data_IF_829718004308
#
_entry.id   IF_829718004308
#
_cell.length_a   1.000
_cell.length_b   1.000
_cell.length_c   1.000
_cell.angle_alpha   90.00
_cell.angle_beta   90.00
_cell.angle_gamma   90.00
#
_symmetry.space_group_name_H-M   'P 1'
#
loop_
_entity.id
_entity.type
_entity.pdbx_description
1 polymer ?
#
# COMPACT_ATOMS: atom_id res chain seq x y z
N UNK A 1 51.79 84.59 20.12
CA UNK A 1 50.75 85.03 19.37
C UNK A 1 50.45 83.08 18.26
N UNK A 2 51.11 82.39 18.59
CA UNK A 2 50.83 81.14 17.99
C UNK A 2 50.25 79.59 18.42
N UNK A 3 49.88 79.45 19.54
CA UNK A 3 48.99 78.65 20.37
C UNK A 3 47.54 78.77 20.58
N UNK A 4 47.16 80.17 19.99
CA UNK A 4 45.76 80.34 19.77
C UNK A 4 45.11 79.98 19.05
N UNK A 5 46.10 80.12 17.28
CA UNK A 5 46.13 79.56 15.79
C UNK A 5 45.93 78.18 15.89
N UNK A 6 46.99 77.60 16.51
CA UNK A 6 47.26 75.81 16.42
C UNK A 6 45.78 75.42 17.17
N UNK A 7 45.15 75.94 17.92
CA UNK A 7 44.31 75.17 18.90
C UNK A 7 42.96 75.84 17.86
N UNK A 8 42.95 76.70 16.85
CA UNK A 8 41.86 76.97 16.10
C UNK A 8 41.81 75.45 14.91
N UNK A 9 43.15 75.71 14.59
CA UNK A 9 43.45 74.42 13.17
C UNK A 9 43.04 73.05 14.30
N UNK A 10 43.40 72.96 15.06
CA UNK A 10 43.05 71.63 15.68
C UNK A 10 41.69 71.28 15.85
N UNK A 11 41.07 72.27 16.85
CA UNK A 11 39.18 72.47 16.63
C UNK A 11 38.39 72.16 15.61
N UNK A 12 38.94 73.23 14.45
CA UNK A 12 38.86 72.63 12.83
C UNK A 12 38.90 71.01 12.77
N UNK A 13 39.98 70.85 13.16
CA UNK A 13 40.63 69.13 12.02
C UNK A 13 39.58 68.21 12.81
N UNK A 14 39.50 68.65 14.47
CA UNK A 14 38.56 67.42 15.15
C UNK A 14 36.98 67.75 14.31
N UNK A 15 36.25 69.09 14.43
CA UNK A 15 35.10 68.94 13.61
C UNK A 15 34.95 68.63 12.08
N UNK A 16 35.75 68.80 11.40
CA UNK A 16 35.64 67.73 10.24
C UNK A 16 35.63 66.06 10.05
N UNK A 17 36.80 65.23 11.01
CA UNK A 17 37.03 64.14 11.50
C UNK A 17 35.96 63.83 12.02
N UNK A 18 35.08 64.28 12.80
CA UNK A 18 33.64 64.00 13.59
C UNK A 18 32.76 64.45 12.65
N UNK A 19 32.72 65.03 11.80
CA UNK A 19 31.27 65.28 10.44
C UNK A 19 31.79 63.95 9.35
N UNK A 20 33.26 63.88 9.18
CA UNK A 20 33.25 62.93 8.11
C UNK A 20 33.08 61.29 8.75
N UNK A 21 32.91 61.03 9.87
CA UNK A 21 32.44 59.25 10.89
C UNK A 21 31.30 59.53 10.52
N UNK A 22 30.51 60.80 11.22
CA UNK A 22 28.76 60.91 11.09
C UNK A 22 28.36 60.65 9.74
N UNK A 23 28.84 61.20 8.61
CA UNK A 23 28.26 60.32 7.50
C UNK A 23 28.51 59.50 7.16
N UNK A 24 30.11 58.82 7.35
CA UNK A 24 30.16 57.27 6.85
C UNK A 24 29.14 56.32 7.75
N UNK A 25 29.26 56.15 8.70
CA UNK A 25 28.09 55.79 9.61
C UNK A 25 26.24 55.68 8.85
N UNK A 26 25.98 56.75 8.58
CA UNK A 26 24.63 57.09 8.24
C UNK A 26 24.96 56.72 6.58
N UNK A 27 25.87 56.67 5.30
CA UNK A 27 26.12 55.33 4.07
C UNK A 27 25.99 53.75 4.42
N UNK A 28 26.16 53.77 5.78
CA UNK A 28 26.36 52.15 5.88
C UNK A 28 25.07 51.45 5.85
N UNK A 29 23.82 51.75 6.12
CA UNK A 29 22.90 52.25 6.97
C UNK A 29 22.07 51.64 5.09
N UNK A 30 21.93 52.01 4.42
CA UNK A 30 21.38 51.94 3.38
C UNK A 30 21.30 50.55 2.82
N UNK A 31 22.92 50.25 2.12
CA UNK A 31 23.02 49.50 1.40
C UNK A 31 23.03 47.79 2.11
N UNK A 32 23.40 48.17 3.47
CA UNK A 32 22.37 47.25 4.58
C UNK A 32 20.84 46.47 4.20
N UNK A 33 20.18 47.48 4.04
CA UNK A 33 18.64 47.79 3.55
C UNK A 33 17.64 47.17 2.34
N UNK A 34 18.91 47.49 1.44
CA UNK A 34 19.08 46.49 -0.04
C UNK A 34 19.59 45.23 0.26
N UNK A 35 20.64 44.89 0.81
CA UNK A 35 21.13 43.86 0.93
C UNK A 35 19.83 42.60 1.33
N UNK A 36 19.27 43.48 2.97
CA UNK A 36 18.00 42.92 3.35
C UNK A 36 17.04 42.64 2.45
N UNK A 37 16.48 43.46 1.56
CA UNK A 37 15.33 43.50 0.68
C UNK A 37 15.81 41.92 -0.43
N UNK A 38 16.79 42.25 -1.07
CA UNK A 38 17.49 41.32 -1.88
C UNK A 38 16.88 39.29 -1.25
N UNK A 39 18.18 39.50 0.06
CA UNK A 39 17.31 38.26 0.57
C UNK A 39 15.87 37.66 1.09
N UNK A 40 15.42 39.01 1.43
CA UNK A 40 13.98 38.76 1.44
C UNK A 40 12.80 38.02 0.17
N UNK A 41 13.72 39.20 -0.99
CA UNK A 41 13.17 38.40 -2.24
C UNK A 41 13.66 36.96 -2.85
N UNK A 42 14.42 36.99 -2.26
CA UNK A 42 15.17 35.79 -2.28
C UNK A 42 14.67 34.44 -1.49
N UNK A 43 13.99 34.76 -0.59
CA UNK A 43 13.68 33.56 0.28
C UNK A 43 12.02 33.75 -0.13
N UNK A 44 11.37 34.57 -0.60
CA UNK A 44 9.96 34.38 -1.66
C UNK A 44 9.92 33.46 -2.57
N UNK A 45 10.78 33.42 -3.38
CA UNK A 45 11.70 32.91 -4.47
C UNK A 45 11.61 31.36 -4.16
N UNK A 46 12.79 31.27 -3.52
CA UNK A 46 12.39 29.86 -2.85
C UNK A 46 11.42 28.89 -2.27
N UNK A 47 10.73 29.89 -1.50
CA UNK A 47 9.61 29.40 -0.83
C UNK A 47 8.57 29.10 -1.81
N UNK A 48 8.22 29.83 -2.64
CA UNK A 48 7.54 29.98 -3.74
C UNK A 48 8.08 28.34 -4.83
N UNK A 49 9.08 27.74 -5.15
CA UNK A 49 9.74 27.01 -6.03
C UNK A 49 9.66 25.61 -4.82
N UNK A 50 9.50 25.62 -3.49
CA UNK A 50 9.62 24.73 -2.50
C UNK A 50 8.01 24.33 -1.99
N UNK A 51 7.23 25.45 -2.69
CA UNK A 51 5.35 25.70 -2.77
C UNK A 51 5.14 23.82 -3.66
N UNK A 52 5.61 25.02 -5.33
CA UNK A 52 5.61 24.17 -6.34
C UNK A 52 5.88 22.42 -5.96
N UNK A 53 7.30 22.39 -5.55
CA UNK A 53 7.64 21.07 -5.33
C UNK A 53 6.87 19.70 -4.25
N UNK A 54 5.94 20.74 -3.66
CA UNK A 54 5.72 19.76 -2.15
C UNK A 54 4.22 19.85 -2.67
N UNK A 55 3.62 20.67 -3.63
CA UNK A 55 2.23 20.47 -4.26
C UNK A 55 2.14 19.41 -5.09
N UNK A 56 2.88 19.13 -5.97
CA UNK A 56 3.60 17.83 -7.09
C UNK A 56 3.48 16.46 -5.91
N UNK A 57 4.15 16.69 -5.24
CA UNK A 57 4.56 15.36 -4.03
C UNK A 57 2.90 15.32 -3.30
N UNK A 58 2.15 16.05 -2.77
CA UNK A 58 1.17 16.06 -2.50
C UNK A 58 -0.15 15.70 -3.46
N UNK A 59 0.06 15.89 -4.63
CA UNK A 59 -0.84 15.28 -5.74
C UNK A 59 -0.47 13.87 -6.32
N UNK A 60 0.83 13.64 -5.98
CA UNK A 60 1.47 12.36 -6.01
C UNK A 60 0.77 11.27 -5.17
N UNK A 61 0.78 11.42 -4.03
CA UNK A 61 0.49 10.92 -2.88
C UNK A 61 -0.92 10.49 -3.28
N UNK A 62 -1.73 11.77 -3.39
CA UNK A 62 -3.29 11.74 -3.63
C UNK A 62 -3.54 10.57 -4.57
N UNK A 63 -2.77 10.76 -5.60
CA UNK A 63 -2.68 9.39 -6.76
C UNK A 63 -2.79 8.17 -6.20
N UNK A 64 -1.96 7.98 -5.27
CA UNK A 64 -1.06 6.77 -4.93
C UNK A 64 -2.94 6.20 -4.39
N UNK A 65 -3.01 7.02 -3.44
CA UNK A 65 -3.73 6.68 -2.07
C UNK A 65 -5.45 6.27 -2.87
N UNK A 66 -5.59 6.95 -4.11
CA UNK A 66 -6.93 7.04 -4.78
C UNK A 66 -6.76 5.41 -5.88
N UNK A 67 -5.57 5.18 -6.34
CA UNK A 67 -5.55 4.02 -6.19
C UNK A 67 -5.34 2.68 -5.23
N UNK A 68 -4.66 3.01 -4.75
CA UNK A 68 -4.65 1.77 -3.23
C UNK A 68 -6.12 1.59 -3.08
N UNK A 69 -7.24 2.57 -2.98
CA UNK A 69 -8.90 2.54 -2.56
C UNK A 69 -9.02 1.95 -3.89
N UNK A 70 -8.76 1.92 -4.83
CA UNK A 70 -9.37 0.96 -6.34
C UNK A 70 -9.11 -0.14 -5.87
N UNK A 71 -7.54 -0.46 -5.87
CA UNK A 71 -7.22 -2.36 -5.88
C UNK A 71 -7.94 -2.51 -4.46
N UNK A 72 -8.02 -2.04 -3.36
CA UNK A 72 -8.72 -2.42 -2.44
C UNK A 72 -10.27 -2.79 -2.36
N UNK A 73 -11.08 -1.98 -3.31
CA UNK A 73 -12.37 -2.65 -3.76
C UNK A 73 -11.92 -3.78 -4.62
N UNK A 74 -11.41 -3.45 -5.69
CA UNK A 74 -11.18 -4.85 -6.67
C UNK A 74 -11.20 -6.18 -6.24
N UNK A 75 -10.11 -5.80 -4.81
CA UNK A 75 -9.80 -7.41 -3.93
C UNK A 75 -11.37 -7.76 -3.30
N UNK A 76 -11.91 -6.38 -2.60
CA UNK A 76 -13.18 -6.90 -2.16
C UNK A 76 -14.45 -7.25 -2.67
N UNK A 77 -14.51 -7.15 -4.26
CA UNK A 77 -14.98 -7.57 -4.93
C UNK A 77 -14.76 -8.98 -5.73
N UNK A 78 -13.64 -9.21 -5.82
CA UNK A 78 -13.11 -10.45 -6.15
C UNK A 78 -13.69 -11.78 -4.83
N UNK A 79 -13.19 -11.13 -3.71
CA UNK A 79 -13.40 -12.35 -2.47
C UNK A 79 -15.34 -11.98 -2.04
N UNK A 80 -15.71 -11.46 -2.58
CA UNK A 80 -17.43 -11.35 -2.48
C UNK A 80 -17.73 -12.73 -3.48
N UNK A 81 -17.43 -12.31 -4.55
CA UNK A 81 -16.89 -13.60 -5.57
C UNK A 81 -17.04 -15.23 -5.58
N UNK A 82 -15.36 -14.73 -4.82
CA UNK A 82 -15.09 -16.12 -4.11
C UNK A 82 -16.07 -16.93 -3.06
N UNK A 83 -16.92 -16.26 -2.31
CA UNK A 83 -17.23 -16.28 -1.31
C UNK A 83 -18.73 -17.00 -1.73
N UNK A 84 -19.38 -16.56 -3.08
CA UNK A 84 -20.88 -16.80 -3.08
C UNK A 84 -20.15 -18.37 -4.11
N UNK A 85 -19.22 -18.51 -4.80
CA UNK A 85 -18.63 -19.55 -5.29
C UNK A 85 -18.57 -20.77 -4.62
N UNK A 86 -18.07 -20.44 -3.45
CA UNK A 86 -17.84 -21.07 -1.96
C UNK A 86 -18.93 -22.03 -1.36
N UNK A 87 -20.20 -20.99 -1.41
CA UNK A 87 -21.51 -21.11 -0.59
C UNK A 87 -21.50 -22.13 -1.85
N UNK A 88 -22.46 -22.05 -3.19
CA UNK A 88 -23.18 -22.88 -4.43
C UNK A 88 -22.11 -24.08 -4.06
N UNK A 89 -20.58 -24.43 -3.68
CA UNK A 89 -20.54 -25.59 -3.59
C UNK A 89 -20.73 -26.15 -2.59
N UNK A 90 -20.87 -25.37 -1.89
CA UNK A 90 -21.50 -26.33 -0.53
C UNK A 90 -22.53 -26.73 -0.69
N UNK A 91 -23.19 -25.72 -1.24
CA UNK A 91 -24.81 -26.19 -1.38
C UNK A 91 -25.25 -27.61 -2.09
N UNK A 92 -24.32 -27.43 -3.33
CA UNK A 92 -24.27 -28.41 -4.21
C UNK A 92 -23.76 -30.17 -3.46
N UNK A 93 -22.61 -29.77 -2.65
CA UNK A 93 -21.94 -30.87 -2.29
C UNK A 93 -22.95 -31.44 -1.24
N UNK A 94 -23.61 -30.89 -0.22
CA UNK A 94 -24.59 -30.88 0.79
C UNK A 94 -25.88 -32.06 0.10
N UNK A 95 -26.46 -31.09 -1.34
CA UNK A 95 -27.49 -31.69 -1.67
C UNK A 95 -26.97 -33.16 -2.34
N UNK A 96 -25.78 -33.22 -2.83
CA UNK A 96 -25.10 -34.71 -3.63
C UNK A 96 -25.03 -35.15 -2.23
N UNK A 97 -24.26 -35.47 -0.96
CA UNK A 97 -24.61 -35.81 0.32
C UNK A 97 -25.89 -36.34 1.02
N UNK A 98 -26.74 -35.84 0.77
CA UNK A 98 -28.27 -36.22 0.77
C UNK A 98 -28.92 -37.07 -0.19
N UNK A 99 -28.58 -36.64 -0.88
CA UNK A 99 -29.22 -37.72 -2.09
C UNK A 99 -28.65 -39.37 -1.91
N UNK A 100 -27.39 -39.34 -2.20
CA UNK A 100 -26.95 -40.13 -1.64
C UNK A 100 -27.17 -41.17 -0.61
N UNK A 101 -27.37 -40.40 1.13
CA UNK A 101 -27.16 -40.72 2.06
C UNK A 101 -29.39 -41.58 2.21
N UNK A 102 -30.12 -40.67 0.99
CA UNK A 102 -31.71 -41.37 0.42
C UNK A 102 -31.21 -42.67 0.21
N UNK A 103 -30.60 -42.89 -1.02
CA UNK A 103 -31.09 -43.96 -1.86
C UNK A 103 -30.31 -44.70 -0.82
N UNK A 104 -28.52 -44.76 -0.21
CA UNK A 104 -28.37 -45.98 0.98
C UNK A 104 -29.43 -46.49 2.05
N UNK A 105 -30.33 -45.50 2.54
CA UNK A 105 -31.76 -45.74 3.25
C UNK A 105 -32.74 -46.57 2.82
N UNK A 106 -32.82 -46.19 1.27
CA UNK A 106 -33.70 -46.91 0.42
C UNK A 106 -33.49 -48.29 0.08
N UNK A 107 -31.80 -48.41 -0.28
CA UNK A 107 -31.37 -49.85 0.03
C UNK A 107 -31.55 -50.14 0.82
N UNK A 108 -31.01 -49.96 2.44
CA UNK A 108 -31.40 -50.56 3.69
C UNK A 108 -32.45 -51.10 3.93
N UNK A 109 -33.61 -50.37 3.60
CA UNK A 109 -35.29 -50.78 3.89
C UNK A 109 -35.56 -52.15 2.39
N UNK A 110 -35.20 -51.70 1.30
CA UNK A 110 -35.26 -52.53 0.25
C UNK A 110 -35.08 -54.13 0.98
N UNK A 111 -33.75 -54.44 0.94
CA UNK A 111 -32.81 -55.20 1.71
C UNK A 111 -33.52 -55.86 2.98
N UNK A 112 -34.01 -54.92 3.85
CA UNK A 112 -35.00 -55.32 4.96
C UNK A 112 -36.31 -55.75 4.73
N UNK A 113 -36.75 -56.02 4.01
CA UNK A 113 -38.05 -56.40 3.06
C UNK A 113 -38.13 -57.46 2.30
N UNK A 114 -36.92 -57.82 1.25
CA UNK A 114 -36.38 -58.84 0.84
C UNK A 114 -36.52 -60.25 1.24
N UNK A 115 -37.44 -61.27 1.61
CA UNK A 115 -37.09 -62.84 1.85
C UNK A 115 -36.27 -63.11 1.46
N UNK A 116 -35.54 -63.54 0.57
CA UNK A 116 -34.67 -63.87 -0.04
C UNK A 116 -33.03 -63.68 -0.11
N UNK A 117 -32.59 -62.42 0.89
CA UNK A 117 -32.02 -62.14 1.60
C UNK A 117 -31.69 -63.26 2.88
N UNK A 118 -30.47 -63.84 3.11
CA UNK A 118 -30.15 -64.83 3.98
C UNK A 118 -30.02 -64.48 5.17
N UNK A 119 -30.67 -64.57 6.16
CA UNK A 119 -30.71 -63.53 7.83
C UNK A 119 -29.73 -64.27 8.60
N UNK A 120 -29.05 -65.24 7.76
CA UNK A 120 -28.19 -66.27 8.63
C UNK A 120 -26.92 -66.16 7.99
N UNK A 121 -25.89 -65.54 8.90
CA UNK A 121 -24.71 -64.60 8.81
C UNK A 121 -23.76 -65.92 7.35
N UNK A 122 -23.18 -65.67 6.89
CA UNK A 122 -21.89 -65.98 6.09
C UNK A 122 -20.75 -65.41 6.59
N UNK A 123 -20.09 -66.26 7.53
CA UNK A 123 -18.57 -65.93 8.02
C UNK A 123 -17.89 -66.40 6.81
N UNK A 124 -17.23 -64.93 6.26
CA UNK A 124 -16.12 -64.81 4.88
C UNK A 124 -15.53 -66.01 5.28
N UNK A 125 -15.66 -67.26 4.36
CA UNK A 125 -14.70 -68.59 4.17
C UNK A 125 -13.27 -68.08 4.41
N UNK A 126 -12.25 -68.25 5.09
CA UNK A 126 -11.12 -68.36 5.63
C UNK A 126 -10.38 -68.57 4.09
N UNK A 127 -9.77 -68.08 2.93
CA UNK A 127 -9.23 -68.41 1.36
C UNK A 127 -9.22 -67.45 1.26
N UNK A 128 -9.81 -66.23 0.57
CA UNK A 128 -10.47 -65.36 -0.56
C UNK A 128 -9.96 -63.86 0.13
N UNK A 129 -8.45 -64.03 -0.38
CA UNK A 129 -7.70 -62.63 -0.46
C UNK A 129 -8.17 -62.04 -1.47
N UNK A 130 -8.99 -60.50 -0.56
CA UNK A 130 -9.85 -59.54 -2.02
C UNK A 130 -8.63 -58.73 -2.78
N UNK A 131 -8.50 -58.85 -4.03
CA UNK A 131 -7.67 -58.04 -4.81
C UNK A 131 -7.79 -57.07 -4.24
N UNK A 132 -6.39 -56.46 -4.25
CA UNK A 132 -5.88 -54.91 -3.57
C UNK A 132 -6.84 -53.62 -4.71
N UNK A 133 -8.21 -53.36 -4.05
CA UNK A 133 -8.91 -52.35 -4.55
C UNK A 133 -7.92 -51.28 -4.80
N UNK A 134 -7.64 -51.15 -5.73
CA UNK A 134 -6.80 -49.69 -5.72
C UNK A 134 -7.62 -48.69 -5.34
N UNK A 135 -7.43 -47.88 -3.74
CA UNK A 135 -8.02 -46.91 -3.92
C UNK A 135 -6.69 -45.87 -4.50
N UNK A 136 -7.42 -45.52 -5.54
CA UNK A 136 -7.09 -44.54 -5.63
C UNK A 136 -8.24 -43.42 -6.24
N UNK A 137 -8.48 -43.03 -5.09
CA UNK A 137 -9.09 -41.85 -5.86
C UNK A 137 -8.30 -40.86 -5.60
N UNK A 138 -7.72 -40.48 -6.54
CA UNK A 138 -6.97 -39.24 -6.88
C UNK A 138 -7.69 -38.17 -6.15
N UNK A 139 -7.39 -37.28 -5.29
CA UNK A 139 -8.52 -35.97 -5.61
C UNK A 139 -8.07 -34.54 -6.82
N UNK A 140 -9.47 -34.38 -6.95
CA UNK A 140 -9.44 -33.57 -7.70
C UNK A 140 -7.95 -32.79 -7.66
N UNK A 141 -7.49 -32.47 -9.04
CA UNK A 141 -6.48 -31.27 -9.15
C UNK A 141 -6.53 -30.31 -8.29
N UNK A 142 -5.67 -29.55 -7.22
CA UNK A 142 -6.15 -28.35 -6.91
C UNK A 142 -6.45 -27.56 -8.40
N UNK A 143 -6.90 -26.55 -8.31
CA UNK A 143 -7.13 -25.78 -9.66
C UNK A 143 -5.81 -25.29 -10.03
N UNK A 144 -4.98 -25.14 -10.65
CA UNK A 144 -3.68 -24.79 -11.36
C UNK A 144 -3.81 -23.03 -11.25
N UNK A 145 -2.86 -22.95 -10.49
CA UNK A 145 -2.54 -21.63 -10.19
C UNK A 145 -1.67 -21.14 -11.60
N UNK A 146 -2.78 -20.68 -12.55
CA UNK A 146 -2.11 -19.91 -13.60
C UNK A 146 -3.31 -18.40 -13.08
N UNK A 147 -2.79 -16.85 -13.22
CA UNK A 147 -1.70 -16.65 -13.78
C UNK A 147 -1.05 -15.63 -12.24
N UNK A 148 0.01 -15.59 -11.96
CA UNK A 148 0.39 -14.74 -10.89
C UNK A 148 0.98 -13.40 -12.37
N UNK A 149 0.35 -12.57 -12.50
CA UNK A 149 0.34 -11.63 -12.93
C UNK A 149 2.24 -11.06 -13.30
N UNK A 150 3.01 -10.86 -14.22
CA UNK A 150 4.14 -11.00 -14.52
C UNK A 150 5.06 -9.72 -13.67
N UNK A 151 5.85 -9.81 -12.97
CA UNK A 151 7.18 -9.02 -12.06
C UNK A 151 7.17 -7.63 -13.09
N UNK A 152 7.03 -6.39 -12.74
CA UNK A 152 6.87 -5.21 -12.85
C UNK A 152 8.25 -5.22 -13.56
N UNK A 153 8.53 -4.82 -15.06
CA UNK A 153 9.97 -5.02 -15.73
C UNK A 153 10.80 -3.88 -14.49
N UNK A 154 11.82 -4.09 -13.92
CA UNK A 154 12.78 -3.55 -13.21
C UNK A 154 13.41 -2.22 -14.88
N UNK A 155 13.35 -1.10 -14.31
CA UNK A 155 13.41 -0.27 -15.36
C UNK A 155 15.30 -0.57 -15.18
N UNK A 156 15.99 -0.81 -16.07
CA UNK A 156 17.55 -0.46 -16.67
C UNK A 156 18.34 1.02 -16.47
N UNK A 157 19.24 0.65 -15.59
CA UNK A 157 19.55 2.10 -15.66
C UNK A 157 20.01 2.94 -16.92
#
# INVERSE_FOLDING_TARGET
MGDAVVWVIVAVVVVVVVVAVLVAVRSSGARRVEAQRARAAAIREEAEAERIEVQRREAAAAQVEAEARRAQADAQARAAEAARLEREAAERAERAGGARAEVEERLREADRLDPDVPTGGQEPAPGTVPPPAASGTQPPPPPAAGTQPPPPATPER
#
